data_IF_610662089469
#
_entry.id   IF_610662089469
#
_cell.length_a   1.000
_cell.length_b   1.000
_cell.length_c   1.000
_cell.angle_alpha   90.00
_cell.angle_beta   90.00
_cell.angle_gamma   90.00
#
_symmetry.space_group_name_H-M   'P 1'
#
loop_
_entity.id
_entity.type
_entity.pdbx_description
1 polymer ?
#
# COMPACT_ATOMS: atom_id res chain seq x y z
N UNK A 1 4.69 14.63 -1.57
CA UNK A 1 3.91 13.21 -1.40
C UNK A 1 4.18 12.50 -1.22
N UNK A 2 4.44 10.97 0.05
CA UNK A 2 4.93 10.63 -0.38
C UNK A 2 3.71 9.25 0.54
N UNK A 3 3.88 8.18 -0.22
CA UNK A 3 2.78 6.78 0.55
C UNK A 3 3.96 5.57 0.93
N UNK A 4 4.15 5.65 2.10
CA UNK A 4 4.20 3.76 2.29
C UNK A 4 2.91 2.87 2.73
N UNK A 5 3.36 1.98 1.52
CA UNK A 5 2.38 0.66 1.71
C UNK A 5 2.93 -0.36 2.48
N UNK A 6 2.11 -1.65 3.37
CA UNK A 6 2.28 -3.04 3.05
C UNK A 6 0.87 -3.79 3.60
N UNK A 7 1.38 -4.58 3.01
CA UNK A 7 0.11 -5.92 3.43
C UNK A 7 0.58 -6.66 4.86
N UNK A 8 -0.07 -7.55 5.85
CA UNK A 8 0.22 -7.83 7.18
C UNK A 8 -0.85 -8.78 7.12
N UNK A 9 -0.82 -10.43 7.28
CA UNK A 9 -1.59 -11.23 7.21
C UNK A 9 -1.99 -11.73 6.18
N UNK A 10 -3.40 -12.77 5.90
CA UNK A 10 -3.64 -13.54 5.17
C UNK A 10 -3.03 -15.10 4.62
N UNK A 11 -3.14 -16.00 3.95
CA UNK A 11 -3.29 -17.19 3.58
C UNK A 11 -1.57 -17.33 2.87
N UNK A 12 -1.28 -16.05 2.68
CA UNK A 12 -0.38 -16.79 2.15
C UNK A 12 1.07 -15.67 2.46
N UNK A 13 1.12 -14.81 3.99
CA UNK A 13 2.07 -13.72 4.50
C UNK A 13 3.22 -14.02 4.66
N UNK A 14 4.63 -13.92 4.53
CA UNK A 14 5.54 -14.14 4.32
C UNK A 14 5.95 -13.21 4.94
N UNK A 15 6.57 -12.56 6.29
CA UNK A 15 6.95 -11.46 6.71
C UNK A 15 8.73 -11.41 6.35
N UNK A 16 9.16 -11.88 6.32
CA UNK A 16 10.41 -11.74 5.51
C UNK A 16 10.82 -11.22 4.38
N UNK A 17 9.81 -11.57 3.48
CA UNK A 17 9.69 -11.04 2.12
C UNK A 17 8.84 -9.31 1.84
N UNK A 18 8.22 -9.02 2.73
CA UNK A 18 7.23 -8.30 2.36
C UNK A 18 7.74 -6.67 2.83
N UNK A 19 8.44 -6.46 1.83
CA UNK A 19 8.98 -5.10 1.94
C UNK A 19 8.03 -4.54 1.67
N UNK A 20 8.02 -2.96 2.74
CA UNK A 20 7.13 -1.70 1.94
C UNK A 20 7.42 -1.49 0.78
N UNK A 21 6.28 -0.90 -0.15
CA UNK A 21 6.24 0.04 -1.31
C UNK A 21 6.29 1.17 -0.74
N UNK A 22 7.24 2.07 -1.26
CA UNK A 22 7.50 3.15 -1.30
C UNK A 22 6.48 3.79 -2.66
N UNK A 23 5.68 4.68 -2.50
CA UNK A 23 5.42 5.26 -3.85
C UNK A 23 5.53 6.90 -3.34
N UNK A 24 6.06 7.69 -4.56
CA UNK A 24 6.05 9.01 -4.83
C UNK A 24 5.40 9.65 -5.55
N UNK A 25 4.00 10.21 -4.98
CA UNK A 25 2.99 11.02 -5.78
C UNK A 25 2.94 12.11 -6.41
N UNK A 26 4.24 12.80 -5.99
CA UNK A 26 4.48 13.55 -7.11
C UNK A 26 5.59 13.10 -8.23
N UNK A 27 5.82 11.43 -8.14
CA UNK A 27 6.43 11.47 -9.23
C UNK A 27 5.06 10.49 -10.17
N UNK A 28 4.53 10.13 -10.07
CA UNK A 28 3.46 9.78 -10.95
C UNK A 28 3.27 10.76 -12.01
N UNK A 29 2.17 9.84 -12.86
CA UNK A 29 1.17 10.90 -14.13
C UNK A 29 0.26 12.21 -13.50
N UNK A 30 -0.05 13.43 -13.74
CA UNK A 30 -0.56 14.01 -12.98
C UNK A 30 -2.28 13.82 -12.69
N UNK A 31 -2.65 12.87 -13.62
CA UNK A 31 -4.20 12.13 -13.40
C UNK A 31 -3.89 11.38 -11.93
N UNK A 32 -2.98 10.49 -12.19
CA UNK A 32 -2.78 9.72 -11.04
C UNK A 32 -2.08 10.16 -9.67
N UNK A 33 -1.53 11.40 -9.91
CA UNK A 33 -0.81 11.98 -8.56
C UNK A 33 -2.48 12.43 -7.51
N UNK A 34 -3.50 13.18 -8.73
CA UNK A 34 -4.29 14.03 -8.37
C UNK A 34 -5.46 13.05 -8.20
N UNK A 35 -5.84 11.97 -8.62
CA UNK A 35 -6.20 10.60 -7.83
C UNK A 35 -6.16 10.89 -6.92
N UNK A 36 -5.21 9.84 -6.26
CA UNK A 36 -4.53 10.15 -4.65
C UNK A 36 -4.69 11.16 -3.83
N UNK A 37 -4.04 12.26 -4.20
CA UNK A 37 -4.30 12.93 -3.74
C UNK A 37 -6.41 13.48 -2.94
N UNK A 38 -6.88 13.19 -3.99
CA UNK A 38 -8.35 13.47 -3.95
C UNK A 38 -8.87 12.27 -3.05
N UNK A 39 -8.78 11.28 -3.15
CA UNK A 39 -8.75 10.05 -2.86
C UNK A 39 -8.48 9.96 -1.18
N UNK A 40 -7.27 10.44 -1.18
CA UNK A 40 -6.75 10.80 0.65
C UNK A 40 -7.40 11.97 1.15
N UNK A 41 -7.98 12.82 0.63
CA UNK A 41 -9.22 13.87 1.29
C UNK A 41 -10.08 13.63 1.35
N UNK A 42 -10.72 12.49 0.36
CA UNK A 42 -12.31 11.95 0.78
C UNK A 42 -12.36 11.15 1.62
N UNK A 43 -11.23 10.20 1.68
CA UNK A 43 -11.01 9.40 2.95
C UNK A 43 -10.71 10.31 4.43
N UNK A 44 -10.49 11.28 4.73
CA UNK A 44 -10.34 12.43 5.74
C UNK A 44 -8.97 11.31 6.50
N UNK A 45 -7.98 10.92 5.07
CA UNK A 45 -7.18 9.88 6.16
C UNK A 45 -6.36 10.31 7.15
N UNK A 46 -5.95 11.74 7.64
CA UNK A 46 -5.40 12.12 8.79
C UNK A 46 -6.26 12.30 9.86
N UNK A 47 -7.83 12.01 9.62
CA UNK A 47 -8.65 12.26 10.58
C UNK A 47 -8.73 10.66 11.16
N UNK A 48 -8.79 10.03 10.57
CA UNK A 48 -8.55 8.22 10.62
C UNK A 48 -7.71 7.76 12.30
N UNK A 49 -8.47 7.34 12.91
CA UNK A 49 -8.08 6.46 14.38
C UNK A 49 -6.93 5.57 13.40
N UNK A 50 -5.66 5.19 14.40
CA UNK A 50 -4.41 4.54 14.05
C UNK A 50 -4.74 2.88 13.16
N UNK A 51 -5.67 2.38 13.75
CA UNK A 51 -6.03 1.80 13.52
C UNK A 51 -8.02 1.52 12.88
N UNK A 52 -8.48 1.01 11.80
CA UNK A 52 -9.74 1.10 11.31
C UNK A 52 -10.07 -0.61 10.93
N UNK A 53 -11.20 -0.51 11.74
CA UNK A 53 -11.81 -2.10 11.68
C UNK A 53 -11.21 -2.71 12.95
N UNK A 54 -12.67 -3.57 13.05
CA UNK A 54 -12.46 -4.80 14.37
C UNK A 54 -11.98 -6.50 13.43
N UNK A 55 -11.69 -7.50 13.94
CA UNK A 55 -11.52 -8.44 13.75
C UNK A 55 -12.73 -9.33 14.36
N UNK A 56 -13.87 -9.89 13.30
CA UNK A 56 -14.58 -10.53 14.19
C UNK A 56 -13.95 -11.41 15.10
N UNK A 57 -14.73 -12.29 15.85
CA UNK A 57 -14.51 -13.51 16.53
C UNK A 57 -14.48 -14.40 14.99
N UNK A 58 -12.88 -15.43 15.45
CA UNK A 58 -13.50 -16.63 14.88
C UNK A 58 -13.20 -17.04 13.43
N UNK A 59 -12.92 -16.00 12.42
CA UNK A 59 -12.09 -16.13 10.96
C UNK A 59 -10.52 -15.50 11.17
N UNK A 60 -9.92 -17.17 10.63
CA UNK A 60 -8.09 -16.94 10.80
C UNK A 60 -7.30 -16.12 9.40
N UNK A 61 -8.65 -15.74 8.60
CA UNK A 61 -7.59 -14.89 7.06
C UNK A 61 -7.61 -13.50 7.18
N UNK A 62 -7.36 -12.82 8.34
CA UNK A 62 -7.11 -11.38 8.50
C UNK A 62 -5.91 -11.42 7.89
N UNK A 63 -6.56 -9.92 6.89
CA UNK A 63 -5.59 -9.07 6.38
C UNK A 63 -6.15 -7.72 6.83
N UNK A 64 -4.60 -7.34 6.88
CA UNK A 64 -4.42 -6.17 7.09
C UNK A 64 -3.44 -4.85 5.84
N UNK A 65 -4.21 -3.79 5.79
CA UNK A 65 -2.97 -3.11 4.82
C UNK A 65 -3.02 -2.02 5.78
N UNK A 66 -1.54 -1.66 5.94
CA UNK A 66 -0.42 -0.45 6.59
C UNK A 66 -0.37 0.34 5.66
N UNK A 67 -1.06 1.60 5.79
CA UNK A 67 -0.47 2.56 4.87
C UNK A 67 0.18 4.24 5.72
N UNK A 68 1.06 4.46 5.42
CA UNK A 68 1.78 5.81 5.70
C UNK A 68 1.67 6.58 4.69
N UNK A 69 0.85 7.67 4.78
CA UNK A 69 0.91 9.17 4.32
C UNK A 69 2.13 10.06 5.04
N UNK A 70 3.12 10.62 4.14
CA UNK A 70 3.38 11.88 4.39
C UNK A 70 3.21 13.04 3.61
N UNK A 71 2.83 13.90 4.07
CA UNK A 71 2.66 15.26 3.14
C UNK A 71 3.17 16.46 3.42
N UNK A 72 4.33 16.85 3.23
CA UNK A 72 5.15 18.32 3.85
C UNK A 72 5.22 18.22 5.24
N UNK A 73 4.67 18.18 6.35
CA UNK A 73 4.87 18.10 7.89
C UNK A 73 3.60 17.04 8.61
N UNK A 74 3.22 16.45 7.73
CA UNK A 74 1.92 15.73 8.50
C UNK A 74 2.26 13.99 7.97
N UNK A 75 2.65 13.18 8.75
CA UNK A 75 2.79 11.83 8.63
C UNK A 75 1.81 11.33 9.67
N UNK A 76 1.02 10.02 8.75
CA UNK A 76 -0.02 9.38 9.56
C UNK A 76 -0.15 8.00 9.07
N UNK A 77 -0.18 7.16 10.29
CA UNK A 77 0.24 5.67 9.70
C UNK A 77 -1.33 5.06 9.97
N UNK A 78 -1.87 4.61 9.39
CA UNK A 78 -3.12 3.73 9.76
C UNK A 78 -3.10 2.31 9.31
N UNK A 79 -3.72 1.57 10.01
CA UNK A 79 -3.99 -0.43 10.07
C UNK A 79 -5.01 -0.41 9.65
N UNK A 80 -5.83 -1.35 8.45
CA UNK A 80 -6.69 -0.94 7.27
C UNK A 80 -6.79 -2.60 8.00
N UNK A 81 -7.88 -3.21 8.62
CA UNK A 81 -8.57 -4.96 8.26
C UNK A 81 -9.33 -4.60 6.94
N UNK A 82 -9.52 -5.50 6.04
CA UNK A 82 -9.57 -5.93 5.06
C UNK A 82 -11.07 -7.22 4.69
N UNK A 83 -11.81 -6.66 4.12
CA UNK A 83 -12.83 -5.39 3.58
C UNK A 83 -13.26 -4.67 4.55
N UNK A 84 -12.76 -3.45 4.15
CA UNK A 84 -13.28 -2.25 4.66
C UNK A 84 -14.32 -1.88 4.34
N UNK A 85 -15.65 -1.12 5.71
CA UNK A 85 -17.07 -1.02 5.57
C UNK A 85 -16.94 0.34 5.20
N UNK A 86 -16.22 1.68 5.00
CA UNK A 86 -15.87 2.59 4.04
C UNK A 86 -15.59 2.65 3.25
N UNK A 87 -16.33 3.38 1.85
CA UNK A 87 -16.20 3.03 0.54
C UNK A 87 -15.04 3.93 0.33
N UNK A 88 -15.35 5.36 1.08
CA UNK A 88 -13.68 6.22 0.20
C UNK A 88 -12.45 5.35 1.16
N UNK A 89 -12.09 4.98 2.01
CA UNK A 89 -11.48 4.21 2.14
C UNK A 89 -10.86 3.11 1.26
N UNK A 90 -11.63 2.47 1.30
CA UNK A 90 -11.90 0.95 -0.21
C UNK A 90 -11.52 1.53 -1.31
N UNK A 91 -11.69 3.07 -1.64
CA UNK A 91 -11.48 2.97 -2.93
C UNK A 91 -9.96 3.52 -3.01
N UNK A 92 -9.11 4.48 -1.73
CA UNK A 92 -7.93 4.58 -1.57
C UNK A 92 -7.11 3.51 -1.78
N UNK A 93 -7.78 2.33 -0.97
CA UNK A 93 -6.38 1.41 -0.27
C UNK A 93 -6.61 0.67 -2.15
N UNK A 94 -7.59 0.63 -2.54
CA UNK A 94 -7.79 0.22 -4.04
C UNK A 94 -6.49 0.62 -5.09
N UNK A 95 -6.29 1.81 -4.89
CA UNK A 95 -5.62 2.75 -5.96
C UNK A 95 -4.32 2.80 -5.14
N UNK A 96 -3.93 2.58 -4.01
CA UNK A 96 -2.57 2.66 -2.87
C UNK A 96 -2.23 0.98 -3.92
N UNK A 97 -2.84 0.55 -3.73
CA UNK A 97 -2.55 -1.29 -4.35
C UNK A 97 -2.19 -1.57 -5.75
N UNK A 98 -3.00 -0.36 -6.79
CA UNK A 98 -2.25 -0.13 -7.92
C UNK A 98 -1.32 -0.33 -8.53
N UNK A 99 -0.80 1.00 -7.69
CA UNK A 99 0.48 1.96 -7.74
C UNK A 99 1.53 0.86 -7.09
N UNK A 100 1.13 0.27 -5.91
CA UNK A 100 2.39 -0.36 -5.14
C UNK A 100 2.70 -1.58 -6.29
N UNK A 101 1.90 -2.28 -6.74
CA UNK A 101 2.34 -3.34 -7.52
C UNK A 101 2.66 -3.26 -8.41
N UNK A 102 2.68 -2.32 -9.50
CA UNK A 102 2.83 -1.62 -10.25
C UNK A 102 4.48 -0.84 -10.50
N UNK A 103 4.93 -0.30 -9.23
CA UNK A 103 6.01 -0.14 -8.62
C UNK A 103 6.82 -1.24 -7.92
N UNK A 104 6.27 -2.87 -7.82
CA UNK A 104 6.70 -3.87 -7.13
C UNK A 104 7.02 -4.49 -8.79
N UNK A 105 6.49 -4.33 -9.57
CA UNK A 105 6.81 -4.62 -11.18
C UNK A 105 8.33 -3.91 -11.72
N UNK A 106 8.08 -2.94 -11.87
CA UNK A 106 8.95 -2.35 -12.36
C UNK A 106 10.38 -2.22 -11.35
N UNK A 107 10.22 -2.54 -10.21
CA UNK A 107 11.75 -3.02 -9.48
C UNK A 107 12.29 -4.28 -10.17
N UNK A 108 11.29 -5.49 -10.46
CA UNK A 108 11.50 -6.55 -10.68
C UNK A 108 11.75 -6.93 -12.00
N UNK A 109 11.78 -6.36 -13.03
CA UNK A 109 12.11 -6.01 -14.54
C UNK A 109 13.33 -5.67 -14.13
N UNK A 110 13.73 -4.34 -13.44
CA UNK A 110 15.19 -3.94 -12.81
C UNK A 110 16.17 -5.03 -12.62
N UNK A 111 15.56 -5.82 -12.43
CA UNK A 111 16.39 -7.51 -11.23
C UNK A 111 16.24 -8.24 -12.02
N UNK A 112 16.18 -8.25 -13.41
CA UNK A 112 16.27 -9.49 -14.65
C UNK A 112 17.13 -10.22 -14.59
N UNK A 113 17.34 -11.43 -15.25
CA UNK A 113 18.30 -12.44 -14.09
C UNK A 113 20.00 -11.97 -15.00
N UNK A 114 20.64 -12.55 -14.07
CA UNK A 114 22.10 -12.84 -14.72
C UNK A 114 22.48 -14.25 -15.37
N UNK A 115 22.05 -14.24 -16.57
CA UNK A 115 22.49 -15.31 -16.94
C UNK A 115 24.08 -15.81 -16.66
N UNK A 116 23.84 -17.39 -16.71
CA UNK A 116 25.12 -17.62 -16.25
C UNK A 116 26.24 -17.38 -16.46
N UNK A 117 27.76 -17.30 -16.28
CA UNK A 117 28.92 -17.52 -16.99
C UNK A 117 29.03 -18.51 -17.48
N UNK A 118 29.61 -18.81 -19.01
CA UNK A 118 30.26 -19.70 -19.60
C UNK A 118 31.36 -20.53 -18.60
N UNK A 119 31.03 -21.95 -18.95
CA UNK A 119 32.07 -22.69 -17.75
C UNK A 119 32.82 -22.53 -18.82
N UNK A 120 34.29 -22.61 -19.14
CA UNK A 120 35.09 -23.21 -20.18
C UNK A 120 35.33 -24.49 -19.71
#
# INVERSE_FOLDING_TARGET
MQIEFSQIGGVAYLPALQKPVVIDVDALSPDAGDELKRLIEAARFFELPSTVGAPKKGAADYQHDVVTVEDNRRRHTVKILIPSEDVALRELVQAIRKHAKATRMARNTSSGPAAGKPRK
#
